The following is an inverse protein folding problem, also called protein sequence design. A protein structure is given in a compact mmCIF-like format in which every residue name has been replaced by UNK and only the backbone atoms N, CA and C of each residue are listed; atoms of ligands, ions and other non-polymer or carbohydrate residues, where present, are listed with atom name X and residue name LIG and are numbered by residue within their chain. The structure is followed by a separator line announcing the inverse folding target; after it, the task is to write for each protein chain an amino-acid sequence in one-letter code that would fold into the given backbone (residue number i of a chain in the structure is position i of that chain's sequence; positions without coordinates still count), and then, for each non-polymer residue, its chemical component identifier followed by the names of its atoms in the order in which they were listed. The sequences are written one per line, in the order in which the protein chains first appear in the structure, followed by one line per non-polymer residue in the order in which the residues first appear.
data_IF_282906169466
#
_entry.id   IF_282906169466
#
_cell.length_a   1.000
_cell.length_b   1.000
_cell.length_c   1.000
_cell.angle_alpha   90.00
_cell.angle_beta   90.00
_cell.angle_gamma   90.00
#
_symmetry.space_group_name_H-M   'P 1'
#
loop_
_entity.id
_entity.type
_entity.pdbx_description
1 polymer ?
#
# COMPACT_ATOMS: atom_id res chain seq x y z
N UNK A 1 3.22 3.44 -12.37
CA UNK A 1 4.95 3.82 -13.16
C UNK A 1 6.33 4.10 -12.10
N UNK A 2 6.53 4.48 -11.07
CA UNK A 2 7.55 4.45 -9.93
C UNK A 2 7.68 2.87 -9.06
N UNK A 3 6.03 2.90 -8.69
CA UNK A 3 6.25 1.50 -8.15
C UNK A 3 6.36 0.56 -8.54
N UNK A 4 5.70 0.61 -9.64
CA UNK A 4 6.01 -0.48 -11.04
C UNK A 4 7.53 -1.13 -11.56
N UNK A 5 8.47 0.40 -11.30
CA UNK A 5 10.03 0.47 -11.86
C UNK A 5 10.85 -0.26 -10.25
N UNK A 6 10.14 0.17 -9.60
CA UNK A 6 11.13 -0.36 -8.18
C UNK A 6 10.28 -1.89 -7.86
N UNK A 7 9.28 -2.32 -7.88
CA UNK A 7 9.21 -3.41 -7.63
C UNK A 7 9.55 -4.54 -8.55
N UNK A 8 10.05 -4.18 -9.66
CA UNK A 8 10.39 -5.05 -11.22
C UNK A 8 12.35 -4.50 -10.66
N UNK A 9 12.93 -3.70 -10.39
CA UNK A 9 14.07 -3.86 -9.71
C UNK A 9 14.12 -4.65 -8.29
N UNK A 10 12.76 -5.01 -7.91
CA UNK A 10 13.19 -5.64 -6.58
C UNK A 10 12.83 -7.12 -7.01
N UNK A 11 12.48 -7.60 -7.81
CA UNK A 11 12.62 -9.23 -8.54
C UNK A 11 13.54 -9.07 -9.64
N UNK A 12 14.52 -8.13 -10.25
CA UNK A 12 15.41 -8.40 -11.22
C UNK A 12 15.52 -9.89 -11.90
N UNK A 13 16.19 -10.61 -10.56
CA UNK A 13 16.71 -11.86 -10.76
C UNK A 13 15.76 -12.69 -12.01
N UNK A 14 13.69 -12.52 -11.15
CA UNK A 14 13.31 -13.18 -11.23
C UNK A 14 12.75 -13.61 -13.17
N UNK A 15 12.83 -11.75 -13.31
CA UNK A 15 12.16 -11.66 -14.94
C UNK A 15 13.79 -12.27 -15.70
N UNK A 16 14.85 -11.86 -15.08
CA UNK A 16 15.58 -11.86 -15.97
C UNK A 16 16.40 -13.46 -16.45
N UNK A 17 16.19 -14.51 -15.42
CA UNK A 17 16.20 -16.08 -15.22
C UNK A 17 15.23 -16.61 -16.07
N UNK A 18 13.91 -15.92 -16.15
CA UNK A 18 12.84 -16.45 -16.84
C UNK A 18 11.93 -17.61 -15.81
N UNK A 19 12.69 -17.92 -14.63
CA UNK A 19 12.05 -18.23 -13.67
C UNK A 19 10.36 -17.38 -13.00
N UNK A 20 10.04 -16.26 -13.44
CA UNK A 20 8.92 -15.61 -13.21
C UNK A 20 7.97 -16.60 -14.00
N UNK A 21 8.55 -17.78 -15.35
CA UNK A 21 6.93 -18.21 -15.65
C UNK A 21 6.70 -19.85 -14.94
N UNK A 22 7.54 -19.75 -13.67
CA UNK A 22 7.13 -20.51 -12.68
C UNK A 22 5.79 -20.56 -12.05
N UNK A 23 5.52 -18.80 -11.81
CA UNK A 23 4.71 -18.18 -11.34
C UNK A 23 3.69 -18.72 -12.01
N UNK A 24 2.43 -19.43 -10.84
CA UNK A 24 0.89 -19.55 -11.16
C UNK A 24 0.11 -18.75 -12.13
N UNK A 25 0.08 -17.73 -11.59
CA UNK A 25 -0.91 -16.59 -12.16
C UNK A 25 -0.05 -15.61 -13.15
N UNK A 26 -0.53 -15.99 -14.71
CA UNK A 26 -0.04 -15.65 -15.45
C UNK A 26 -0.63 -14.56 -16.79
N UNK A 27 -1.99 -14.19 -16.30
CA UNK A 27 -3.29 -13.54 -16.92
C UNK A 27 -2.18 -11.98 -17.01
N UNK A 28 -2.89 -11.24 -17.79
CA UNK A 28 -2.45 -9.83 -18.57
C UNK A 28 -1.86 -8.79 -17.54
N UNK A 29 -2.41 -9.09 -16.32
CA UNK A 29 -2.28 -8.11 -14.94
C UNK A 29 -1.11 -8.29 -13.78
N UNK A 30 -0.75 -9.70 -14.35
CA UNK A 30 -0.29 -10.28 -13.18
C UNK A 30 1.11 -9.78 -12.77
N UNK A 31 1.63 -10.32 -11.84
CA UNK A 31 3.21 -10.08 -11.66
C UNK A 31 4.01 -10.00 -12.50
N UNK A 32 4.35 -11.47 -13.38
CA UNK A 32 5.41 -11.60 -13.78
C UNK A 32 5.08 -10.28 -15.45
N UNK A 33 3.91 -10.48 -16.07
CA UNK A 33 3.88 -9.49 -16.89
C UNK A 33 4.12 -8.07 -17.02
N UNK A 34 3.67 -7.96 -15.38
CA UNK A 34 3.52 -5.69 -14.85
C UNK A 34 5.66 -6.11 -14.79
N UNK A 35 6.20 -6.69 -14.43
CA UNK A 35 7.53 -6.58 -14.06
C UNK A 35 8.40 -6.43 -15.25
N UNK A 36 7.82 -7.35 -16.56
CA UNK A 36 8.44 -7.42 -17.47
C UNK A 36 8.46 -6.14 -18.24
N UNK A 37 6.91 -5.60 -18.67
CA UNK A 37 6.62 -4.28 -18.45
C UNK A 37 7.47 -3.33 -18.07
N UNK A 38 7.56 -2.98 -16.71
CA UNK A 38 8.45 -2.22 -16.53
C UNK A 38 9.73 -1.87 -16.81
N UNK A 39 10.51 -2.59 -17.01
CA UNK A 39 12.01 -3.02 -17.98
C UNK A 39 11.53 -2.17 -19.10
N UNK A 40 10.54 -1.18 -19.72
CA UNK A 40 10.47 -0.56 -20.65
C UNK A 40 10.41 0.95 -20.17
N UNK A 41 9.89 1.07 -19.15
CA UNK A 41 10.17 2.88 -18.09
C UNK A 41 11.54 3.19 -18.47
N UNK A 42 11.78 4.68 -19.09
CA UNK A 42 12.35 4.64 -19.25
C UNK A 42 13.59 5.77 -17.99
N UNK A 43 15.01 5.57 -17.98
CA UNK A 43 15.49 6.18 -16.85
C UNK A 43 15.64 7.82 -16.74
N UNK A 44 15.01 8.32 -17.89
CA UNK A 44 14.95 9.75 -17.48
C UNK A 44 13.47 9.80 -16.99
N UNK A 45 12.17 9.40 -17.61
CA UNK A 45 10.95 9.56 -16.80
C UNK A 45 11.30 9.08 -15.49
N UNK A 46 11.17 7.73 -14.74
CA UNK A 46 12.16 7.61 -13.68
C UNK A 46 12.25 8.73 -12.96
N UNK A 47 13.53 9.01 -13.08
CA UNK A 47 14.09 10.67 -12.10
C UNK A 47 13.13 11.22 -12.24
N UNK A 48 11.98 11.82 -13.66
CA UNK A 48 11.30 12.76 -13.45
C UNK A 48 10.16 12.52 -12.31
N UNK A 49 10.20 11.42 -12.06
CA UNK A 49 9.02 10.98 -11.47
C UNK A 49 8.92 11.03 -10.43
N UNK A 50 10.21 10.92 -10.03
CA UNK A 50 10.72 10.61 -8.04
C UNK A 50 10.91 12.47 -7.93
N UNK A 51 11.24 13.08 -8.80
CA UNK A 51 10.96 14.75 -8.63
C UNK A 51 9.47 14.87 -7.92
N UNK A 52 8.50 14.91 -8.69
CA UNK A 52 7.24 15.07 -8.72
C UNK A 52 7.08 14.22 -7.16
N UNK A 53 7.40 13.28 -7.18
CA UNK A 53 7.36 12.43 -5.47
C UNK A 53 7.99 12.91 -4.57
N UNK A 54 8.57 13.45 -4.93
CA UNK A 54 9.37 14.70 -3.61
C UNK A 54 8.54 15.76 -3.44
N UNK A 55 7.78 16.62 -4.29
CA UNK A 55 7.08 17.61 -4.20
C UNK A 55 5.45 16.80 -3.40
N UNK A 56 4.71 15.56 -3.90
CA UNK A 56 4.07 15.06 -3.17
C UNK A 56 4.49 14.39 -1.98
N UNK A 57 5.71 14.13 -1.32
CA UNK A 57 6.20 13.64 -0.39
C UNK A 57 6.07 14.93 0.85
N UNK A 58 6.50 16.36 0.66
CA UNK A 58 6.45 17.76 1.18
C UNK A 58 4.81 18.00 1.36
N UNK A 59 4.35 17.94 0.42
CA UNK A 59 2.77 18.18 0.48
C UNK A 59 2.50 17.36 1.35
N UNK A 60 2.38 16.47 1.40
CA UNK A 60 1.37 15.45 2.33
C UNK A 60 2.03 15.38 3.47
N UNK A 61 3.36 15.83 4.13
CA UNK A 61 4.06 16.01 5.13
C UNK A 61 3.45 17.36 5.77
N UNK A 62 3.17 18.05 5.08
CA UNK A 62 2.19 19.84 5.25
C UNK A 62 0.95 19.16 5.49
N UNK A 63 0.50 18.78 4.67
CA UNK A 63 -1.10 18.23 5.51
C UNK A 63 -1.00 17.74 6.58
N UNK A 64 -0.64 16.72 6.64
CA UNK A 64 -0.05 15.64 7.96
C UNK A 64 0.12 16.67 9.17
N UNK A 65 0.95 17.79 9.10
CA UNK A 65 1.01 18.73 10.64
C UNK A 65 -0.32 18.77 10.93
N UNK A 66 -1.29 18.71 10.30
CA UNK A 66 -2.90 19.39 10.71
C UNK A 66 -3.70 18.40 11.54
N UNK A 67 -3.22 17.32 11.21
CA UNK A 67 -4.24 15.74 12.30
C UNK A 67 -2.75 15.05 12.30
N UNK A 68 -3.39 13.92 13.74
CA UNK A 68 -2.29 13.12 14.26
C UNK A 68 -2.71 11.80 13.13
N UNK A 69 -3.50 11.70 12.78
CA UNK A 69 -4.10 10.04 11.87
C UNK A 69 -4.97 10.92 11.37
N UNK A 70 -5.66 10.19 9.99
CA UNK A 70 -6.45 10.09 8.93
C UNK A 70 -6.84 8.38 8.46
N UNK A 71 -8.39 8.53 8.29
CA UNK A 71 -9.43 7.14 7.87
C UNK A 71 -9.23 6.67 7.13
N UNK A 72 -9.13 6.20 5.95
CA UNK A 72 -9.59 6.00 4.99
C UNK A 72 -9.99 4.19 4.56
N UNK A 73 -10.89 3.80 3.42
CA UNK A 73 -11.29 2.37 3.25
C UNK A 73 -10.11 1.87 2.63
N UNK A 74 -9.50 0.47 2.93
CA UNK A 74 -8.51 0.28 2.63
C UNK A 74 -7.72 0.05 1.75
N UNK A 75 -8.98 -0.36 0.24
CA UNK A 75 -9.07 -0.60 -1.45
C UNK A 75 -9.34 0.58 -1.82
N UNK A 76 -8.40 1.57 -2.33
CA UNK A 76 -7.86 2.81 -3.09
C UNK A 76 -7.33 3.29 -3.50
N UNK A 77 -6.90 4.56 -3.51
CA UNK A 77 -6.42 5.40 -4.21
C UNK A 77 -5.56 5.67 -2.51
N UNK A 78 -5.68 5.48 -1.57
CA UNK A 78 -4.88 6.00 -0.35
C UNK A 78 -3.91 5.05 -0.43
N UNK A 79 -3.59 3.65 -1.28
CA UNK A 79 -2.60 2.35 -0.76
C UNK A 79 -1.58 3.40 -1.99
N UNK A 80 -1.82 3.46 -3.01
CA UNK A 80 -0.95 4.25 -3.83
C UNK A 80 0.00 5.45 -3.08
N UNK A 81 -0.95 6.79 -2.23
CA UNK A 81 -0.82 7.76 -1.65
C UNK A 81 0.51 7.58 -1.11
N UNK A 82 0.33 6.60 0.25
CA UNK A 82 1.28 5.93 1.73
C UNK A 82 2.07 5.43 0.59
N UNK A 83 2.80 4.61 -0.49
CA UNK A 83 3.57 4.07 -0.50
C UNK A 83 4.25 4.87 -1.60
N UNK A 84 4.12 5.71 -2.25
CA UNK A 84 4.63 7.15 -2.71
C UNK A 84 4.96 7.89 -1.38
N UNK A 85 4.69 7.91 -0.32
CA UNK A 85 4.91 9.05 1.08
C UNK A 85 5.41 8.48 1.77
N UNK A 86 5.43 7.26 1.65
CA UNK A 86 6.37 6.76 3.06
C UNK A 86 5.61 6.72 4.47
N UNK A 87 3.86 7.61 4.43
CA UNK A 87 3.35 7.32 5.88
C UNK A 87 3.15 5.76 6.02
N UNK A 88 3.19 5.86 7.28
CA UNK A 88 2.85 4.46 8.25
C UNK A 88 0.89 4.14 8.17
N UNK A 89 1.22 3.16 7.84
CA UNK A 89 -0.28 2.99 7.99
C UNK A 89 -0.45 1.48 8.61
N UNK A 90 -1.83 1.43 9.45
CA UNK A 90 -2.39 0.15 10.00
C UNK A 90 -3.68 -0.47 9.44
N UNK A 91 -3.78 -1.50 9.26
CA UNK A 91 -4.95 -1.81 8.75
C UNK A 91 -5.76 -2.79 9.52
N UNK A 92 -6.78 -2.46 10.34
CA UNK A 92 -7.26 -3.57 11.21
C UNK A 92 -9.08 -3.57 10.69
N UNK A 93 -10.33 -5.08 10.86
CA UNK A 93 -11.24 -5.08 10.82
C UNK A 93 -11.74 -4.38 10.61
N UNK A 94 -12.73 -3.74 10.10
CA UNK A 94 -14.10 -3.09 10.79
C UNK A 94 -15.46 -3.28 10.38
N UNK A 95 -15.56 -4.93 9.89
CA UNK A 95 -16.72 -5.42 10.19
C UNK A 95 -16.92 -6.30 9.14
N UNK A 96 -18.31 -6.65 8.67
CA UNK A 96 -18.77 -7.70 7.62
C UNK A 96 -19.82 -6.75 7.13
N UNK A 97 -19.64 -7.51 5.55
CA UNK A 97 -20.83 -6.56 4.21
C UNK A 97 -21.80 -7.72 5.22
N UNK A 98 -22.90 -7.58 4.80
CA UNK A 98 -24.40 -8.31 4.33
C UNK A 98 -24.48 -9.75 3.97
N UNK A 99 -23.51 -10.39 3.25
CA UNK A 99 -23.11 -11.15 2.35
C UNK A 99 -22.25 -11.77 3.30
N UNK A 100 -21.72 -11.06 4.64
CA UNK A 100 -20.65 -11.81 5.76
C UNK A 100 -19.59 -11.92 5.08
N UNK A 101 -18.72 -11.20 4.20
CA UNK A 101 -17.19 -11.04 3.71
C UNK A 101 -17.13 -9.90 4.89
N UNK A 102 -15.98 -10.33 5.47
CA UNK A 102 -14.79 -9.47 6.51
C UNK A 102 -14.54 -8.13 5.29
N UNK A 103 -14.52 -7.20 5.85
CA UNK A 103 -13.93 -5.89 5.43
C UNK A 103 -12.87 -5.47 6.51
N UNK A 104 -12.14 -4.26 6.08
CA UNK A 104 -11.54 -3.17 6.49
C UNK A 104 -11.27 -1.89 6.57
N UNK A 105 -10.70 -1.02 7.49
CA UNK A 105 -10.16 0.28 7.32
C UNK A 105 -9.02 0.37 7.63
N UNK A 106 -8.40 1.37 7.27
CA UNK A 106 -6.82 1.80 7.07
C UNK A 106 -7.03 3.32 7.92
N UNK A 107 -5.97 2.96 9.18
CA UNK A 107 -5.75 4.72 9.77
C UNK A 107 -3.87 4.77 9.55
N UNK A 108 -4.21 6.18 8.79
CA UNK A 108 -2.84 6.61 8.45
C UNK A 108 -2.08 7.91 9.16
N UNK A 109 -0.95 7.67 9.63
CA UNK A 109 -0.22 8.46 10.71
C UNK A 109 0.83 9.44 10.19
N UNK A 110 1.56 10.15 10.68
CA UNK A 110 3.07 10.91 10.62
C UNK A 110 3.65 10.05 10.79
N UNK A 111 5.24 10.43 9.25
CA UNK A 111 6.51 9.58 9.21
C UNK A 111 7.07 9.70 10.52
N UNK A 112 7.56 8.36 11.08
CA UNK A 112 7.90 8.05 12.27
C UNK A 112 6.74 7.75 13.20
N UNK A 113 5.37 8.17 13.08
CA UNK A 113 4.15 8.26 14.55
C UNK A 113 3.76 6.74 14.16
N UNK A 114 4.36 5.44 14.43
CA UNK A 114 3.85 4.11 14.57
C UNK A 114 3.19 4.09 15.69
N UNK A 115 4.33 4.41 16.80
CA UNK A 115 3.54 4.14 18.48
C UNK A 115 2.56 4.89 18.31
N UNK A 116 2.32 6.42 18.42
CA UNK A 116 0.76 6.71 18.23
C UNK A 116 -0.11 6.53 17.16
N UNK A 117 -0.07 5.60 15.88
CA UNK A 117 -0.79 5.09 15.17
C UNK A 117 -1.39 3.79 15.96
N UNK A 118 -0.31 2.66 16.13
CA UNK A 118 -0.94 1.92 16.89
C UNK A 118 -1.61 1.95 18.63
N UNK A 119 -1.28 2.69 19.03
CA UNK A 119 -2.45 3.18 19.71
C UNK A 119 -3.68 3.49 19.99
N UNK A 120 -3.83 4.54 18.55
CA UNK A 120 -5.07 4.78 18.23
C UNK A 120 -5.49 3.68 17.35
N UNK A 121 -5.01 2.69 16.51
CA UNK A 121 -6.16 1.13 15.89
C UNK A 121 -6.24 0.29 17.22
N UNK A 122 -5.57 0.03 18.43
CA UNK A 122 -5.78 -0.82 19.63
C UNK A 122 -6.77 0.28 20.25
N UNK A 123 -7.07 1.39 20.64
CA UNK A 123 -8.39 1.61 20.95
C UNK A 123 -9.20 1.47 20.14
N UNK A 124 -8.97 1.28 18.68
CA UNK A 124 -10.19 1.13 17.63
C UNK A 124 -11.03 -0.36 18.15
N UNK A 125 -9.54 -1.34 18.16
CA UNK A 125 -10.07 -2.29 18.54
C UNK A 125 -10.62 -3.16 19.64
N UNK A 126 -10.29 -2.62 20.90
CA UNK A 126 -10.82 -2.59 21.83
C UNK A 126 -12.19 -2.05 22.32
N UNK A 127 -12.42 -0.93 21.55
CA UNK A 127 -13.60 -0.33 21.32
C UNK A 127 -14.57 -1.11 20.66
N UNK A 128 -14.09 -2.25 19.85
CA UNK A 128 -14.78 -2.90 18.75
C UNK A 128 -14.73 -4.65 19.00
N UNK A 129 -15.37 -5.34 18.19
CA UNK A 129 -15.09 -6.91 18.59
C UNK A 129 -14.66 -7.29 17.16
N UNK A 130 -14.68 -7.05 16.29
CA UNK A 130 -15.14 -7.03 14.48
C UNK A 130 -13.35 -8.20 14.29
N UNK A 131 -12.19 -8.01 15.21
CA UNK A 131 -11.16 -8.60 15.49
C UNK A 131 -11.51 -10.12 15.65
N UNK A 132 -12.36 -10.23 16.67
CA UNK A 132 -13.10 -11.77 17.43
C UNK A 132 -13.29 -12.09 16.55
N UNK A 133 -13.66 -11.73 15.32
CA UNK A 133 -15.08 -12.45 14.66
C UNK A 133 -13.90 -13.12 13.41
N UNK A 134 -14.87 -14.99 13.58
CA UNK A 134 -13.93 -15.29 12.18
C UNK A 134 -14.69 -16.16 11.17
N UNK A 135 -14.48 -16.34 10.22
CA UNK A 135 -15.09 -16.91 8.95
C UNK A 135 -15.34 -18.34 9.52
N UNK A 136 -16.63 -18.87 8.95
CA UNK A 136 -16.61 -20.46 8.53
C UNK A 136 -15.40 -21.00 7.73
N UNK A 137 -14.99 -21.95 8.30
CA UNK A 137 -13.64 -22.27 6.92
C UNK A 137 -14.58 -23.54 6.62
#
# INVERSE_FOLDING_TARGET
FILGAEAAAAFDELTRSGKDDLLVRQIKLAWPNKFRQSHLIPAVDYINANRVRFQLIQEMHAIMQNVDVYISPSFGKNLLLTNLTGHPCVVVPNGFTEKGTPVSISFTGRLFGEAALLAVAKHYQDATQFHLQHPQL
#
